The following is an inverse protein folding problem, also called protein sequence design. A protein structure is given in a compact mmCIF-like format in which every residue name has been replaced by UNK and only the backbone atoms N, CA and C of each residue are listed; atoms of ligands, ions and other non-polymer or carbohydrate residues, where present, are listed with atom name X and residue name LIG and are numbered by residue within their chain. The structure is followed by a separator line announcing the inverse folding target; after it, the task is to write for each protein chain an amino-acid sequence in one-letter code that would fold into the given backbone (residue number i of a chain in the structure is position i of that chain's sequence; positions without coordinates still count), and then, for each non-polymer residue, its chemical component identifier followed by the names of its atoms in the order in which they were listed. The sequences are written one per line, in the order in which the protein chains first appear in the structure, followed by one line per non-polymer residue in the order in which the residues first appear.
data_IF_381720250267
#
_entry.id   IF_381720250267
#
_cell.length_a   1.000
_cell.length_b   1.000
_cell.length_c   1.000
_cell.angle_alpha   90.00
_cell.angle_beta   90.00
_cell.angle_gamma   90.00
#
_symmetry.space_group_name_H-M   'P 1'
#
loop_
_entity.id
_entity.type
_entity.pdbx_description
1 polymer ?
#
# COMPACT_ATOMS: atom_id res chain seq x y z
N UNK A 1 31.04 -4.55 19.46
CA UNK A 1 29.61 -4.91 20.26
C UNK A 1 28.57 -5.48 20.03
N UNK A 2 28.01 -6.63 20.68
CA UNK A 2 26.92 -6.99 20.43
C UNK A 2 25.77 -6.62 21.03
N UNK A 3 24.92 -6.00 20.28
CA UNK A 3 23.48 -5.24 20.74
C UNK A 3 22.96 -6.13 21.63
N UNK A 4 22.79 -5.56 22.59
CA UNK A 4 21.78 -6.93 24.07
C UNK A 4 20.13 -6.64 23.55
N UNK A 5 19.52 -7.24 22.33
CA UNK A 5 17.95 -7.47 22.43
C UNK A 5 17.40 -7.26 23.49
N UNK A 6 17.45 -8.78 24.91
CA UNK A 6 16.40 -8.94 25.48
C UNK A 6 16.58 -7.40 26.47
N UNK A 7 17.90 -6.99 26.66
CA UNK A 7 17.42 -6.28 27.87
C UNK A 7 16.84 -4.70 27.29
N UNK A 8 16.79 -4.96 25.86
CA UNK A 8 15.98 -3.30 25.39
C UNK A 8 14.67 -3.93 25.78
N UNK A 9 14.30 -5.42 24.85
CA UNK A 9 12.84 -5.95 25.02
C UNK A 9 12.29 -5.91 26.47
N UNK A 10 13.28 -5.97 27.35
CA UNK A 10 12.49 -5.59 28.83
C UNK A 10 12.18 -4.40 29.27
N UNK A 11 12.52 -3.18 28.48
CA UNK A 11 12.79 -2.07 29.44
C UNK A 11 11.89 -1.32 28.16
N UNK A 12 11.27 -1.89 27.02
CA UNK A 12 10.17 -1.69 26.12
C UNK A 12 8.78 -1.97 26.44
N UNK A 13 7.89 -1.32 25.73
CA UNK A 13 6.68 -1.18 26.41
C UNK A 13 5.87 -1.92 25.29
N UNK A 14 4.82 -2.95 25.80
CA UNK A 14 3.52 -4.05 25.15
C UNK A 14 3.24 -3.28 23.45
N UNK A 15 3.31 -2.32 23.30
CA UNK A 15 2.78 -2.10 22.27
C UNK A 15 4.25 -2.00 21.49
N UNK A 16 4.99 -1.41 21.80
CA UNK A 16 6.08 -1.51 20.90
C UNK A 16 6.76 -2.83 20.52
N UNK A 17 6.50 -3.79 22.11
CA UNK A 17 6.81 -5.26 20.98
C UNK A 17 5.87 -5.60 20.43
N UNK A 18 4.51 -5.46 20.37
CA UNK A 18 3.80 -6.27 19.08
C UNK A 18 4.10 -5.16 18.09
N UNK A 19 4.53 -4.04 17.81
CA UNK A 19 4.92 -3.38 16.60
C UNK A 19 5.99 -4.20 15.82
N UNK A 20 7.43 -4.49 16.82
CA UNK A 20 8.24 -5.32 16.20
C UNK A 20 8.01 -6.55 15.73
N UNK A 21 6.81 -7.38 16.57
CA UNK A 21 6.66 -8.79 16.22
C UNK A 21 5.53 -9.16 14.91
N UNK A 22 4.59 -8.32 15.20
CA UNK A 22 3.27 -8.19 14.26
C UNK A 22 3.68 -7.31 13.31
N UNK A 23 3.70 -5.65 13.10
CA UNK A 23 3.08 -4.85 12.39
C UNK A 23 4.49 -4.58 11.48
N UNK A 24 6.08 -4.31 11.87
CA UNK A 24 6.61 -4.28 11.57
C UNK A 24 8.04 -5.24 11.38
N UNK A 25 7.56 -6.34 11.54
CA UNK A 25 8.42 -7.81 11.64
C UNK A 25 9.65 -7.36 10.77
N UNK A 26 9.49 -7.30 9.26
CA UNK A 26 10.20 -7.24 8.09
C UNK A 26 11.72 -6.12 8.65
N UNK A 27 10.96 -4.88 8.82
CA UNK A 27 11.43 -3.62 9.82
C UNK A 27 13.44 -4.21 10.58
N UNK A 28 12.91 -5.71 11.68
CA UNK A 28 13.97 -5.50 12.35
C UNK A 28 14.47 -7.34 11.83
N UNK A 29 15.87 -7.34 12.82
CA UNK A 29 16.81 -8.81 12.83
C UNK A 29 15.54 -10.05 13.18
N UNK A 30 15.87 -11.12 12.94
CA UNK A 30 15.43 -12.31 13.51
C UNK A 30 15.91 -12.71 15.01
N UNK A 31 16.82 -12.51 15.50
CA UNK A 31 17.53 -12.09 16.91
C UNK A 31 16.33 -10.94 17.66
N UNK A 32 15.96 -10.05 17.36
CA UNK A 32 15.13 -8.77 17.88
C UNK A 32 13.94 -9.17 18.05
N UNK A 33 13.38 -9.91 17.06
CA UNK A 33 11.88 -10.69 16.74
C UNK A 33 11.47 -11.75 18.01
N UNK A 34 12.53 -12.98 17.96
CA UNK A 34 12.59 -13.68 18.89
C UNK A 34 13.10 -13.10 20.21
N UNK A 35 13.74 -11.99 20.22
CA UNK A 35 13.89 -11.48 22.05
C UNK A 35 12.20 -11.14 22.80
N UNK A 36 11.35 -9.85 21.55
CA UNK A 36 10.22 -9.17 21.49
C UNK A 36 9.68 -10.56 22.30
N UNK A 37 9.42 -11.28 21.11
CA UNK A 37 8.41 -12.71 21.16
C UNK A 37 8.77 -13.22 22.99
N UNK A 38 9.72 -13.81 23.16
CA UNK A 38 10.43 -14.32 24.09
C UNK A 38 9.70 -13.24 25.58
N UNK A 39 9.72 -11.97 25.34
CA UNK A 39 9.51 -11.02 26.57
C UNK A 39 7.78 -10.46 26.45
N UNK A 40 7.23 -10.75 25.44
CA UNK A 40 5.59 -11.07 25.32
C UNK A 40 5.00 -12.14 25.86
N UNK A 41 5.97 -13.81 25.79
CA UNK A 41 5.44 -14.49 26.46
C UNK A 41 5.22 -14.60 27.92
N UNK A 42 6.40 -13.91 28.68
CA UNK A 42 7.11 -13.49 29.56
C UNK A 42 5.97 -12.59 30.57
N UNK A 43 5.43 -11.39 29.62
CA UNK A 43 4.42 -10.87 30.26
C UNK A 43 3.15 -11.46 30.17
N UNK A 44 3.04 -12.47 29.78
CA UNK A 44 1.63 -13.74 30.22
C UNK A 44 0.57 -12.44 29.05
N UNK A 45 0.98 -11.81 27.84
CA UNK A 45 -0.09 -11.54 26.94
C UNK A 45 -0.18 -12.40 26.37
N UNK A 46 -2.00 -12.73 26.74
CA UNK A 46 -2.80 -14.40 26.31
C UNK A 46 -1.69 -14.22 25.00
N UNK A 47 -1.44 -15.65 24.79
CA UNK A 47 -1.17 -15.54 22.95
C UNK A 47 -2.52 -15.83 22.12
N UNK A 48 -3.99 -15.91 22.62
CA UNK A 48 -5.30 -15.54 22.09
C UNK A 48 -4.92 -14.24 21.51
N UNK A 49 -4.83 -13.02 22.40
CA UNK A 49 -4.25 -11.77 21.93
C UNK A 49 -3.62 -11.30 21.08
N UNK A 50 -2.60 -11.84 20.89
CA UNK A 50 -1.35 -11.74 19.66
C UNK A 50 -1.73 -12.84 18.67
N UNK A 51 -2.48 -13.49 18.96
CA UNK A 51 -3.35 -14.16 17.87
C UNK A 51 -4.19 -13.32 17.01
N UNK A 52 -4.92 -13.17 18.00
CA UNK A 52 -5.81 -11.63 17.19
C UNK A 52 -5.56 -10.74 16.68
N UNK A 53 -4.63 -9.97 17.09
CA UNK A 53 -3.69 -8.82 16.84
C UNK A 53 -2.89 -9.64 15.03
N UNK A 54 -2.06 -10.32 15.28
CA UNK A 54 -2.07 -10.90 13.95
C UNK A 54 -2.87 -11.52 13.01
N UNK A 55 -4.18 -11.60 13.22
CA UNK A 55 -5.24 -12.48 12.61
C UNK A 55 -5.37 -10.84 11.65
N UNK A 56 -5.74 -9.75 12.55
CA UNK A 56 -6.39 -8.40 11.94
C UNK A 56 -5.25 -7.88 11.53
N UNK A 57 -3.52 -7.69 11.58
CA UNK A 57 -3.39 -7.29 10.59
C UNK A 57 -2.95 -8.03 9.68
N UNK A 58 -3.00 -9.36 9.55
CA UNK A 58 -2.98 -9.95 8.52
C UNK A 58 -4.71 -9.60 7.37
N UNK A 59 -5.81 -9.85 7.87
CA UNK A 59 -6.71 -9.42 7.02
C UNK A 59 -6.39 -7.89 6.49
N UNK A 60 -6.23 -6.77 7.29
CA UNK A 60 -5.75 -5.69 6.76
C UNK A 60 -4.59 -5.78 5.92
N UNK A 61 -3.61 -6.27 5.97
CA UNK A 61 -2.75 -6.00 4.62
C UNK A 61 -3.52 -7.14 3.12
N UNK A 62 -4.16 -8.31 3.38
CA UNK A 62 -4.37 -8.83 2.51
C UNK A 62 -6.42 -8.05 1.83
N UNK A 63 -6.73 -6.94 2.57
CA UNK A 63 -7.52 -5.94 1.96
C UNK A 63 -6.71 -4.47 1.41
N UNK A 64 -6.04 -4.35 2.00
CA UNK A 64 -4.98 -3.21 0.65
C UNK A 64 -4.59 -3.92 -0.27
N UNK A 65 -4.00 -5.34 -0.17
CA UNK A 65 -3.38 -5.51 -1.67
C UNK A 65 -4.60 -5.86 -2.26
N UNK A 66 -6.04 -6.38 -2.18
CA UNK A 66 -6.86 -7.02 -2.89
C UNK A 66 -7.46 -5.35 -3.41
N UNK A 67 -7.27 -4.32 -2.75
CA UNK A 67 -7.92 -3.15 -3.19
C UNK A 67 -6.81 -2.53 -4.01
N UNK A 68 -5.69 -2.41 -4.23
CA UNK A 68 -4.06 -2.15 -4.72
C UNK A 68 -4.52 -2.88 -5.95
N UNK A 69 -5.08 -4.23 -6.37
CA UNK A 69 -4.96 -4.85 -7.38
C UNK A 69 -6.23 -4.53 -7.93
N UNK A 70 -6.92 -3.86 -7.40
CA UNK A 70 -8.85 -3.57 -8.62
C UNK A 70 -8.56 -3.20 -10.23
N UNK A 71 -8.40 -3.62 -11.15
CA UNK A 71 -8.71 -2.63 -12.24
C UNK A 71 -9.65 -1.76 -12.53
N UNK A 72 -9.31 -0.51 -13.26
CA UNK A 72 -10.01 0.25 -13.44
C UNK A 72 -11.18 0.16 -14.58
N UNK A 73 -12.46 0.67 -14.37
CA UNK A 73 -13.80 0.34 -15.19
C UNK A 73 -13.74 0.67 -16.23
N UNK A 74 -14.43 -0.33 -16.80
CA UNK A 74 -14.37 0.32 -18.30
C UNK A 74 -14.85 1.69 -18.75
N UNK A 75 -15.88 2.29 -18.23
CA UNK A 75 -16.74 3.21 -18.40
C UNK A 75 -15.20 4.70 -17.71
N UNK A 76 -14.80 4.27 -17.10
CA UNK A 76 -13.42 5.31 -16.11
C UNK A 76 -12.45 5.34 -17.06
N UNK A 77 -12.30 3.86 -17.89
CA UNK A 77 -11.37 4.16 -19.11
C UNK A 77 -11.16 4.47 -20.25
N UNK A 78 -13.10 4.61 -21.12
CA UNK A 78 -13.18 5.70 -22.20
C UNK A 78 -13.22 6.77 -21.63
N UNK A 79 -13.61 7.16 -20.46
CA UNK A 79 -13.57 8.69 -19.93
C UNK A 79 -12.11 9.22 -20.10
N UNK A 80 -11.47 9.14 -19.43
CA UNK A 80 -9.78 9.13 -19.58
C UNK A 80 -9.50 9.40 -20.86
N UNK A 81 -9.70 8.27 -21.51
CA UNK A 81 -9.11 8.55 -23.25
C UNK A 81 -9.99 9.36 -23.86
N UNK A 82 -11.56 9.85 -23.57
CA UNK A 82 -12.27 10.86 -24.39
C UNK A 82 -12.02 12.35 -24.27
N UNK A 83 -11.71 12.58 -22.79
CA UNK A 83 -11.67 14.09 -22.27
C UNK A 83 -10.35 13.68 -21.38
N UNK A 84 -9.22 13.68 -22.56
CA UNK A 84 -7.69 13.76 -21.48
C UNK A 84 -7.78 14.91 -20.93
N UNK A 85 -6.81 15.57 -19.51
CA UNK A 85 -6.89 16.92 -19.01
C UNK A 85 -6.83 16.52 -17.37
N UNK A 86 -6.32 17.75 -16.72
CA UNK A 86 -6.26 18.20 -15.51
C UNK A 86 -6.97 16.84 -14.49
N UNK A 87 -8.12 17.26 -14.24
CA UNK A 87 -9.21 16.28 -13.51
C UNK A 87 -8.56 15.30 -13.25
N UNK A 88 -8.40 14.19 -14.27
CA UNK A 88 -7.67 12.85 -14.13
C UNK A 88 -6.98 13.20 -12.99
N UNK A 89 -6.00 13.52 -12.92
CA UNK A 89 -4.98 14.09 -11.74
C UNK A 89 -6.10 14.13 -10.23
N UNK A 90 -7.20 14.28 -10.30
CA UNK A 90 -7.85 14.99 -9.38
C UNK A 90 -8.72 13.09 -8.72
N UNK A 91 -8.78 12.38 -9.69
CA UNK A 91 -9.35 10.80 -9.83
C UNK A 91 -8.21 10.22 -9.50
N UNK A 92 -7.25 10.41 -10.05
CA UNK A 92 -6.11 9.27 -9.88
C UNK A 92 -5.83 9.52 -8.39
N UNK A 93 -5.19 10.46 -7.99
CA UNK A 93 -5.88 11.22 -6.50
C UNK A 93 -6.69 10.62 -5.63
N UNK A 94 -7.47 10.65 -5.43
CA UNK A 94 -8.73 10.00 -4.95
C UNK A 94 -8.64 8.20 -4.62
N UNK A 95 -8.65 7.65 -6.09
CA UNK A 95 -8.01 6.42 -6.37
C UNK A 95 -6.65 6.03 -5.07
N UNK A 96 -5.91 6.50 -5.26
CA UNK A 96 -4.57 6.65 -4.82
C UNK A 96 -4.67 6.46 -3.12
N UNK A 97 -5.16 8.07 -2.73
CA UNK A 97 -5.73 7.76 -0.87
C UNK A 97 -6.66 7.02 -0.83
N UNK A 98 -7.11 5.94 -1.55
CA UNK A 98 -8.44 4.76 -1.43
C UNK A 98 -7.48 3.70 -1.05
N UNK A 99 -6.35 3.57 -1.17
CA UNK A 99 -5.43 2.47 -1.60
C UNK A 99 -5.90 1.29 -3.42
N UNK A 100 -6.39 2.23 -4.10
CA UNK A 100 -6.62 1.51 -5.24
C UNK A 100 -5.41 2.22 -6.60
N UNK A 101 -4.67 1.92 -6.02
CA UNK A 101 -3.46 1.99 -6.34
C UNK A 101 -3.33 1.75 -8.33
N UNK A 102 -3.05 0.42 -8.57
CA UNK A 102 -4.12 0.10 -9.87
C UNK A 102 -4.57 0.94 -10.92
N UNK A 103 -6.06 1.56 -9.95
CA UNK A 103 -7.57 2.17 -10.42
C UNK A 103 -6.55 3.70 -11.01
N UNK A 104 -5.61 4.27 -10.20
CA UNK A 104 -4.96 5.40 -10.12
C UNK A 104 -3.91 5.25 -11.24
N UNK A 105 -3.06 4.76 -11.17
CA UNK A 105 -2.47 3.72 -12.69
C UNK A 105 -2.81 3.78 -14.11
N UNK A 106 -3.81 3.15 -13.84
CA UNK A 106 -4.43 2.99 -14.80
C UNK A 106 -5.40 4.18 -15.80
N UNK A 107 -5.90 5.12 -14.76
CA UNK A 107 -6.52 6.26 -15.13
C UNK A 107 -5.50 7.13 -16.02
N UNK A 108 -3.94 7.37 -15.36
CA UNK A 108 -2.81 7.73 -15.71
C UNK A 108 -2.86 7.07 -17.45
N UNK A 109 -2.33 6.15 -17.40
CA UNK A 109 -1.91 5.46 -18.74
C UNK A 109 -3.25 5.69 -19.85
N UNK A 110 -4.38 5.85 -19.48
CA UNK A 110 -5.59 6.11 -20.44
C UNK A 110 -5.78 7.57 -20.78
N UNK A 111 -5.64 7.89 -19.77
CA UNK A 111 -5.51 9.69 -19.86
C UNK A 111 -4.14 10.04 -20.88
N UNK A 112 -2.70 9.77 -21.15
CA UNK A 112 -1.88 9.35 -21.82
C UNK A 112 -2.00 8.94 -22.97
N UNK A 113 -2.71 7.62 -23.54
CA UNK A 113 -3.22 7.12 -25.10
C UNK A 113 -4.04 8.22 -25.16
N UNK A 114 -5.08 9.23 -24.45
CA UNK A 114 -6.08 9.91 -25.01
C UNK A 114 -5.02 11.57 -25.66
N UNK A 115 -4.28 11.73 -24.84
CA UNK A 115 -3.58 12.93 -25.40
C UNK A 115 -2.78 12.55 -26.63
N UNK A 116 -1.93 11.32 -26.45
CA UNK A 116 -1.48 10.81 -27.32
C UNK A 116 -2.27 10.91 -29.37
N UNK A 117 -3.28 10.53 -28.87
CA UNK A 117 -4.24 10.04 -29.97
C UNK A 117 -4.42 11.55 -30.51
N UNK A 118 -4.89 12.43 -29.76
CA UNK A 118 -5.41 14.05 -29.92
C UNK A 118 -4.22 14.39 -30.77
N UNK A 119 -2.88 14.29 -30.19
CA UNK A 119 -1.93 15.06 -30.66
C UNK A 119 -1.72 14.36 -32.09
N UNK A 120 -1.61 12.98 -32.42
CA UNK A 120 -1.24 12.67 -33.58
C UNK A 120 -2.56 13.28 -34.91
N UNK A 121 -3.79 13.42 -34.66
CA UNK A 121 -4.57 14.49 -35.35
C UNK A 121 -4.19 15.25 -35.31
N UNK A 122 -3.98 16.39 -34.52
CA UNK A 122 -3.44 17.59 -34.75
C UNK A 122 -2.52 17.79 -35.64
N UNK A 123 -1.26 16.95 -35.06
CA UNK A 123 -0.07 16.99 -36.26
C UNK A 123 -0.74 16.78 -37.82
N UNK A 124 -1.75 15.28 -38.18
CA UNK A 124 -1.82 15.42 -39.16
C UNK A 124 -2.62 16.22 -40.16
N UNK A 125 -3.42 17.06 -39.09
CA UNK A 125 -4.02 18.60 -39.72
C UNK A 125 -3.09 19.73 -40.41
N UNK A 126 -2.28 19.45 -39.28
CA UNK A 126 -1.39 20.55 -39.13
C UNK A 126 -0.77 20.41 -40.48
N UNK A 127 -0.42 18.86 -41.09
CA UNK A 127 0.38 18.82 -42.21
C UNK A 127 -0.32 18.85 -43.23
N UNK A 128 -1.46 18.77 -43.39
CA UNK A 128 -2.38 19.02 -44.71
C UNK A 128 -2.99 20.50 -45.14
N UNK A 129 -3.14 21.64 -43.80
CA UNK A 129 -2.80 22.83 -44.07
C UNK A 129 -1.61 23.13 -45.28
#
# INVERSE_FOLDING_TARGET
MQFNFEKTMKDAADAELIRIVITNRDEYQEAAIAAAEAELSRRNLSEDKLAKLKNRQQWQNDEKAYKAGIPLELHWKIIAFLIPGFFQLIIAGSFKSGGYDRKANEVGKWTIYGISFYLVILIYNLMEE
#
